data_IF_481469415296
#
_entry.id   IF_481469415296
#
_cell.length_a   1.000
_cell.length_b   1.000
_cell.length_c   1.000
_cell.angle_alpha   90.00
_cell.angle_beta   90.00
_cell.angle_gamma   90.00
#
_symmetry.space_group_name_H-M   'P 1'
#
loop_
_entity.id
_entity.type
_entity.pdbx_description
1 polymer ?
#
# COMPACT_ATOMS: atom_id res chain seq x y z
N UNK A 1 -7.52 6.47 27.65
CA UNK A 1 -8.84 5.67 27.12
C UNK A 1 -9.59 5.90 25.56
N UNK A 2 -8.90 6.72 25.20
CA UNK A 2 -9.23 7.17 23.44
C UNK A 2 -8.37 5.96 22.53
N UNK A 3 -6.95 5.72 22.97
CA UNK A 3 -6.20 4.96 21.76
C UNK A 3 -6.34 3.57 22.52
N UNK A 4 -6.87 2.83 23.33
CA UNK A 4 -7.18 1.59 23.54
C UNK A 4 -9.00 1.31 22.94
N UNK A 5 -9.45 2.94 22.79
CA UNK A 5 -10.58 2.19 22.43
C UNK A 5 -10.16 2.00 20.76
N UNK A 6 -9.32 2.87 20.28
CA UNK A 6 -9.37 2.96 18.68
C UNK A 6 -8.89 1.71 18.16
N UNK A 7 -7.78 0.98 18.71
CA UNK A 7 -6.81 -0.43 19.33
C UNK A 7 -8.30 -1.10 18.64
N UNK A 8 -9.22 -1.19 19.56
CA UNK A 8 -10.54 -2.38 19.84
C UNK A 8 -11.06 -2.16 18.36
N UNK A 9 -10.88 -0.86 17.85
CA UNK A 9 -11.93 -0.82 16.23
C UNK A 9 -10.49 -1.21 15.38
N UNK A 10 -9.26 -1.05 15.29
CA UNK A 10 -8.41 -1.61 14.49
C UNK A 10 -8.67 -2.76 14.34
N UNK A 11 -9.05 -3.37 15.71
CA UNK A 11 -8.18 -5.20 16.21
C UNK A 11 -9.79 -5.43 15.31
N UNK A 12 -11.07 -5.00 15.55
CA UNK A 12 -12.22 -5.56 14.75
C UNK A 12 -11.85 -5.68 13.12
N UNK A 13 -11.57 -4.10 12.45
CA UNK A 13 -11.41 -4.15 11.26
C UNK A 13 -10.73 -5.19 11.20
N UNK A 14 -9.28 -5.40 11.26
CA UNK A 14 -8.28 -6.73 11.10
C UNK A 14 -9.23 -7.95 10.75
N UNK A 15 -10.12 -8.30 11.78
CA UNK A 15 -10.75 -9.62 11.67
C UNK A 15 -11.53 -9.61 11.32
N UNK A 16 -12.29 -8.70 10.75
CA UNK A 16 -13.08 -8.75 9.44
C UNK A 16 -12.97 -9.21 8.23
N UNK A 17 -11.61 -9.37 8.14
CA UNK A 17 -11.07 -10.11 6.59
C UNK A 17 -10.58 -11.22 6.97
N UNK A 18 -11.89 -12.24 5.95
CA UNK A 18 -11.41 -13.56 5.71
C UNK A 18 -10.67 -14.15 5.06
N UNK A 19 -10.24 -13.71 4.25
CA UNK A 19 -9.25 -13.95 3.90
C UNK A 19 -7.86 -12.84 3.53
N UNK A 20 -8.11 -11.59 2.87
CA UNK A 20 -7.07 -10.80 2.70
C UNK A 20 -7.31 -9.68 3.37
N UNK A 21 -6.69 -9.31 3.85
CA UNK A 21 -6.56 -7.97 3.86
C UNK A 21 -5.74 -6.73 3.61
N UNK A 22 -5.75 -5.69 2.97
CA UNK A 22 -4.86 -4.52 2.19
C UNK A 22 -5.81 -3.35 3.46
N UNK A 23 -4.46 -2.97 4.05
CA UNK A 23 -4.52 -1.36 4.14
C UNK A 23 -3.59 -0.14 3.79
N UNK A 24 -3.99 0.36 3.28
CA UNK A 24 -3.80 1.68 3.03
C UNK A 24 -3.65 2.94 3.84
N UNK A 25 -2.44 4.13 3.65
CA UNK A 25 -2.68 5.28 4.47
C UNK A 25 -2.02 6.18 3.42
N UNK A 26 -1.98 7.52 3.44
CA UNK A 26 -1.66 8.66 2.92
C UNK A 26 -0.38 9.38 3.46
N UNK A 27 0.56 9.59 3.16
CA UNK A 27 1.11 11.13 3.32
C UNK A 27 0.89 12.05 3.12
N UNK A 28 0.04 12.61 2.31
CA UNK A 28 -0.95 13.51 2.10
C UNK A 28 -2.34 13.79 2.32
N UNK A 29 -2.69 14.80 2.57
CA UNK A 29 -4.03 14.62 2.93
C UNK A 29 -4.77 15.80 2.35
N UNK A 30 -5.68 16.08 1.09
CA UNK A 30 -6.46 17.35 1.10
C UNK A 30 -7.92 17.40 2.72
N UNK A 31 -7.77 18.39 2.92
CA UNK A 31 -8.67 18.33 4.23
C UNK A 31 -9.17 20.15 4.43
N UNK A 32 -10.26 20.38 4.16
CA UNK A 32 -10.94 21.80 4.42
C UNK A 32 -10.38 22.63 3.08
N UNK A 33 -10.02 22.28 2.32
CA UNK A 33 -8.87 23.12 1.44
C UNK A 33 -7.63 23.43 1.78
N UNK A 34 -7.10 22.50 2.65
CA UNK A 34 -5.29 22.87 2.80
C UNK A 34 -4.98 21.63 2.90
N UNK A 35 -3.33 21.17 2.02
CA UNK A 35 -2.72 19.90 1.92
C UNK A 35 -2.46 19.81 3.66
N UNK A 36 -2.80 18.76 4.46
CA UNK A 36 -2.05 17.99 5.88
C UNK A 36 -1.13 17.55 5.37
N UNK A 37 0.15 16.84 5.91
CA UNK A 37 0.67 15.51 6.18
C UNK A 37 0.54 15.05 7.00
N UNK A 38 0.43 13.38 6.96
CA UNK A 38 0.05 12.88 7.36
C UNK A 38 1.03 11.05 7.38
N UNK A 39 1.52 11.61 8.47
CA UNK A 39 2.09 9.91 9.18
C UNK A 39 1.03 8.53 9.05
N UNK A 40 1.46 8.01 8.97
CA UNK A 40 1.31 5.95 9.35
C UNK A 40 0.48 5.86 11.03
N UNK A 41 -0.65 4.85 10.30
CA UNK A 41 -1.02 4.43 11.48
C UNK A 41 0.10 3.54 12.97
N UNK A 42 0.15 4.18 13.99
CA UNK A 42 0.68 3.47 15.11
C UNK A 42 0.46 2.15 14.78
N UNK A 43 -0.61 1.74 14.19
CA UNK A 43 -1.04 0.02 14.36
C UNK A 43 -0.84 -0.26 13.74
N UNK A 44 0.42 0.03 12.50
CA UNK A 44 0.81 -0.95 11.99
C UNK A 44 1.71 -1.29 11.40
N UNK A 45 2.77 -0.44 12.41
CA UNK A 45 3.94 -1.13 13.34
C UNK A 45 3.94 -2.20 14.10
N UNK A 46 2.93 -2.19 15.15
CA UNK A 46 2.32 -3.01 16.02
C UNK A 46 2.00 -4.66 15.46
N UNK A 47 1.67 -5.07 13.90
CA UNK A 47 1.51 -6.15 13.54
C UNK A 47 2.68 -6.57 13.24
N UNK A 48 2.84 -8.08 13.49
CA UNK A 48 3.87 -8.81 13.03
C UNK A 48 4.49 -8.65 11.65
N UNK A 49 5.91 -8.63 11.21
CA UNK A 49 6.36 -8.24 10.14
C UNK A 49 6.58 -9.29 8.98
N UNK A 50 6.50 -10.48 9.12
CA UNK A 50 6.17 -11.40 8.67
C UNK A 50 5.00 -12.04 7.89
N UNK A 51 3.86 -11.69 8.43
CA UNK A 51 2.59 -11.14 7.75
C UNK A 51 2.20 -9.97 7.03
N UNK A 52 3.15 -9.17 7.18
CA UNK A 52 3.18 -7.36 5.77
C UNK A 52 4.06 -7.44 4.80
N UNK A 53 3.20 -7.56 3.68
CA UNK A 53 3.62 -7.22 2.30
C UNK A 53 3.65 -5.65 2.38
N UNK A 54 4.56 -5.09 2.10
CA UNK A 54 4.91 -3.47 1.97
C UNK A 54 5.15 -3.19 0.71
N UNK A 55 3.86 -3.32 -0.20
CA UNK A 55 4.26 -2.45 -1.52
C UNK A 55 5.15 -1.51 -1.72
N UNK A 56 5.06 -0.66 -1.07
CA UNK A 56 5.81 0.77 -1.15
C UNK A 56 6.99 0.40 -0.74
N UNK A 57 7.56 -0.17 0.52
CA UNK A 57 8.84 -0.55 0.91
C UNK A 57 9.76 -1.49 0.50
N UNK A 58 8.51 -2.50 0.04
CA UNK A 58 10.19 -3.47 -0.85
C UNK A 58 11.03 -2.73 -1.60
N UNK A 59 11.98 -2.31 -1.93
CA UNK A 59 13.07 -2.12 -2.97
C UNK A 59 12.82 -3.23 -3.98
N UNK A 60 12.02 -2.91 -4.93
CA UNK A 60 12.22 -4.46 -6.06
C UNK A 60 13.98 -4.03 -7.08
N UNK A 61 14.33 -5.27 -6.33
CA UNK A 61 15.18 -5.73 -7.64
C UNK A 61 15.29 -4.94 -8.70
N UNK A 62 16.98 -3.97 -9.07
CA UNK A 62 16.32 -2.97 -10.19
C UNK A 62 16.38 -3.81 -11.64
N UNK A 63 16.83 -5.28 -11.58
CA UNK A 63 16.86 -6.10 -12.51
C UNK A 63 15.12 -6.50 -13.14
N UNK A 64 14.52 -7.24 -11.80
CA UNK A 64 13.18 -7.34 -11.68
C UNK A 64 11.93 -6.15 -12.47
N UNK A 65 12.60 -4.90 -11.89
CA UNK A 65 11.79 -3.83 -12.61
C UNK A 65 12.16 -3.58 -13.90
N UNK A 66 13.08 -3.85 -14.44
CA UNK A 66 13.27 -3.40 -15.88
C UNK A 66 13.27 -4.49 -16.96
N UNK A 67 13.20 -5.55 -16.18
CA UNK A 67 12.23 -6.98 -16.86
C UNK A 67 10.71 -6.35 -17.25
N UNK A 68 10.54 -6.06 -15.83
CA UNK A 68 8.96 -5.82 -16.04
C UNK A 68 8.71 -4.63 -17.24
N UNK A 69 9.32 -3.46 -16.64
CA UNK A 69 9.50 -2.58 -17.99
C UNK A 69 9.82 -2.85 -19.40
N UNK A 70 10.26 -3.49 -19.34
CA UNK A 70 10.89 -4.21 -20.79
C UNK A 70 9.34 -4.68 -21.74
N UNK A 71 8.64 -5.69 -20.85
CA UNK A 71 7.89 -6.20 -21.40
C UNK A 71 6.79 -5.67 -21.42
N UNK A 72 6.24 -4.54 -20.61
CA UNK A 72 5.44 -3.15 -21.08
C UNK A 72 5.53 -2.77 -22.26
N UNK A 73 6.66 -1.97 -21.88
CA UNK A 73 7.26 -1.56 -23.47
C UNK A 73 6.83 -2.43 -24.82
N UNK A 74 7.33 -3.66 -24.44
CA UNK A 74 6.87 -4.90 -25.83
C UNK A 74 5.94 -4.84 -26.43
N UNK A 75 4.62 -4.94 -25.32
CA UNK A 75 3.48 -5.01 -25.21
C UNK A 75 2.93 -3.59 -26.00
N UNK A 76 2.92 -2.52 -25.71
CA UNK A 76 2.98 -1.37 -25.92
C UNK A 76 3.04 -1.68 -27.85
N UNK A 77 4.59 -1.54 -27.87
CA UNK A 77 5.02 -1.74 -29.16
C UNK A 77 4.53 -2.47 -30.05
N UNK A 78 3.63 -3.54 -29.57
CA UNK A 78 3.29 -4.67 -30.49
C UNK A 78 1.53 -3.89 -30.56
N UNK A 79 0.94 -3.36 -29.58
CA UNK A 79 -0.49 -2.38 -29.82
C UNK A 79 -0.23 -1.40 -30.83
N UNK A 80 0.82 -0.86 -31.08
CA UNK A 80 1.03 0.01 -32.21
C UNK A 80 1.57 0.33 -33.69
N UNK A 81 1.68 -1.43 -33.73
CA UNK A 81 2.29 -2.02 -34.81
C UNK A 81 1.13 -2.47 -35.61
N UNK A 82 -0.06 -2.72 -34.68
CA UNK A 82 -1.17 -3.69 -35.76
C UNK A 82 -1.54 -2.19 -36.66
N UNK A 83 -1.08 -2.55 -37.73
CA UNK A 83 -2.14 -1.84 -39.53
C UNK A 83 -3.13 -1.21 -38.80
#
# INVERSE_FOLDING_TARGET
DSIEEERRLAYVGITRAQRRLTLSYCTHRKRRGEIESREPSRFLEELPEEHLEWAARKAVDPEILKERGQASLNHLRNLLKTP
#
